data_IF_553825574838
#
_entry.id   IF_553825574838
#
_cell.length_a   1.000
_cell.length_b   1.000
_cell.length_c   1.000
_cell.angle_alpha   90.00
_cell.angle_beta   90.00
_cell.angle_gamma   90.00
#
_symmetry.space_group_name_H-M   'P 1'
#
loop_
_entity.id
_entity.type
_entity.pdbx_description
1 polymer ?
#
# COMPACT_ATOMS: atom_id res chain seq x y z
N UNK A 1 -9.97 27.18 -16.38
CA UNK A 1 -9.24 25.77 -16.09
C UNK A 1 -9.68 24.00 -16.80
N UNK A 2 -8.63 23.95 -17.89
CA UNK A 2 -9.90 22.44 -18.34
C UNK A 2 -9.92 21.20 -16.90
N UNK A 3 -10.88 20.55 -17.10
CA UNK A 3 -11.54 19.45 -16.17
C UNK A 3 -10.03 18.11 -16.73
N UNK A 4 -10.02 17.90 -15.69
CA UNK A 4 -9.45 16.69 -15.73
C UNK A 4 -9.87 16.04 -16.45
N UNK A 5 -9.20 14.82 -17.31
CA UNK A 5 -9.73 13.66 -17.98
C UNK A 5 -9.12 12.71 -17.03
N UNK A 6 -10.27 11.80 -15.69
CA UNK A 6 -9.84 10.91 -15.67
C UNK A 6 -10.06 9.37 -16.66
N UNK A 7 -8.71 8.44 -16.67
CA UNK A 7 -9.17 7.28 -17.57
C UNK A 7 -9.14 6.51 -16.12
N UNK A 8 -10.94 5.81 -16.49
CA UNK A 8 -11.07 4.64 -15.24
C UNK A 8 -11.00 3.40 -16.62
N UNK A 9 -10.50 3.14 -18.02
CA UNK A 9 -11.15 2.44 -18.59
C UNK A 9 -10.03 1.00 -18.99
N UNK A 10 -8.68 1.32 -17.92
CA UNK A 10 -8.09 0.10 -17.67
C UNK A 10 -7.95 -0.45 -16.23
N UNK A 11 -7.20 -2.42 -16.83
CA UNK A 11 -7.37 -2.48 -15.87
C UNK A 11 -6.53 -3.40 -15.51
N UNK A 12 -5.27 -4.81 -15.01
CA UNK A 12 -5.38 -5.57 -15.03
C UNK A 12 -5.95 -6.79 -15.54
N UNK A 13 -5.78 -7.18 -16.25
CA UNK A 13 -6.48 -8.58 -16.73
C UNK A 13 -5.60 -9.70 -17.49
N UNK A 14 -4.39 -9.60 -17.15
CA UNK A 14 -3.58 -11.17 -17.96
C UNK A 14 -3.54 -12.35 -16.71
N UNK A 15 -3.83 -12.31 -15.48
CA UNK A 15 -3.97 -13.16 -14.93
C UNK A 15 -5.51 -13.80 -13.63
N UNK A 16 -5.64 -14.25 -13.09
CA UNK A 16 -6.61 -14.77 -12.49
C UNK A 16 -7.27 -13.75 -11.58
N UNK A 17 -6.84 -12.58 -11.25
CA UNK A 17 -7.51 -10.93 -10.98
C UNK A 17 -7.87 -10.09 -12.25
N UNK A 18 -8.98 -9.71 -12.14
CA UNK A 18 -9.33 -8.50 -12.75
C UNK A 18 -9.45 -7.42 -11.80
N UNK A 19 -8.68 -6.28 -12.31
CA UNK A 19 -8.34 -5.19 -11.24
C UNK A 19 -8.55 -3.66 -12.31
N UNK A 20 -9.51 -2.90 -12.05
CA UNK A 20 -9.77 -1.49 -12.27
C UNK A 20 -8.21 -0.73 -11.86
N UNK A 21 -7.64 0.14 -13.02
CA UNK A 21 -6.44 0.72 -12.88
C UNK A 21 -6.98 1.96 -13.27
N UNK A 22 -6.77 2.97 -12.18
CA UNK A 22 -6.98 5.08 -12.73
C UNK A 22 -5.68 5.76 -12.77
N UNK A 23 -5.45 6.59 -12.91
CA UNK A 23 -4.82 7.49 -13.58
C UNK A 23 -4.79 8.83 -12.47
N UNK A 24 -5.78 8.33 -11.61
CA UNK A 24 -5.56 9.15 -9.80
C UNK A 24 -4.71 8.30 -8.63
N UNK A 25 -4.15 7.13 -8.86
CA UNK A 25 -4.55 6.34 -7.78
C UNK A 25 -5.06 5.39 -7.34
N UNK A 26 -6.58 5.38 -7.67
CA UNK A 26 -7.64 4.67 -7.64
C UNK A 26 -7.22 3.73 -8.41
N UNK A 27 -7.63 2.29 -7.96
CA UNK A 27 -7.69 1.20 -8.36
C UNK A 27 -8.73 0.19 -7.65
N UNK A 28 -8.95 -1.19 -7.92
CA UNK A 28 -10.05 -1.76 -7.49
C UNK A 28 -11.25 -1.61 -7.53
N UNK A 29 -11.76 -0.06 -7.77
CA UNK A 29 -12.91 0.67 -7.99
C UNK A 29 -13.40 0.51 -9.33
N UNK A 30 -14.42 0.12 -10.00
CA UNK A 30 -14.71 0.65 -10.94
C UNK A 30 -15.68 2.08 -11.07
N UNK A 31 -15.21 3.01 -10.99
CA UNK A 31 -15.75 4.93 -11.21
C UNK A 31 -16.84 4.74 -11.92
N UNK A 32 -16.94 3.76 -13.01
CA UNK A 32 -17.53 4.09 -14.57
C UNK A 32 -18.84 3.59 -14.01
N UNK A 33 -19.27 2.89 -13.01
CA UNK A 33 -20.38 1.85 -12.56
C UNK A 33 -20.73 2.01 -11.40
N UNK A 34 -19.68 2.54 -10.24
CA UNK A 34 -19.28 2.75 -8.79
C UNK A 34 -20.07 1.22 -8.48
N UNK A 35 -19.21 0.43 -9.13
CA UNK A 35 -18.85 -0.80 -8.14
C UNK A 35 -17.89 -1.30 -8.05
N UNK A 36 -17.99 -2.64 -6.82
CA UNK A 36 -16.30 -2.90 -6.83
C UNK A 36 -15.50 -3.76 -7.64
N UNK A 37 -14.65 -3.43 -8.18
CA UNK A 37 -13.77 -3.46 -9.14
C UNK A 37 -12.61 -4.85 -9.01
N UNK A 38 -12.40 -5.20 -7.85
CA UNK A 38 -10.92 -6.32 -8.26
C UNK A 38 -12.19 -7.47 -8.21
N UNK A 39 -11.78 -8.42 -8.96
CA UNK A 39 -12.60 -9.41 -9.48
C UNK A 39 -11.75 -11.08 -9.29
N UNK A 40 -12.58 -11.55 -8.78
CA UNK A 40 -11.49 -12.86 -8.69
C UNK A 40 -12.50 -14.04 -8.19
N UNK A 41 -12.29 -15.11 -9.45
CA UNK A 41 -11.49 -15.32 -10.13
C UNK A 41 -11.88 -14.43 -11.61
N UNK A 42 -11.33 -14.18 -12.20
CA UNK A 42 -11.85 -12.80 -13.44
C UNK A 42 -12.40 -13.51 -14.19
N UNK A 43 -13.80 -12.97 -14.48
CA UNK A 43 -14.56 -13.57 -15.64
C UNK A 43 -15.69 -14.04 -14.76
N UNK A 44 -15.35 -14.60 -13.34
CA UNK A 44 -17.14 -15.16 -12.68
C UNK A 44 -18.06 -14.02 -12.34
N UNK A 45 -17.90 -12.68 -12.85
CA UNK A 45 -18.45 -11.71 -11.54
C UNK A 45 -18.76 -11.68 -10.31
N UNK A 46 -17.50 -12.13 -9.62
CA UNK A 46 -17.36 -11.88 -8.05
C UNK A 46 -16.36 -10.91 -7.91
N UNK A 47 -16.28 -10.58 -7.08
CA UNK A 47 -15.59 -9.09 -6.53
C UNK A 47 -14.97 -9.50 -4.87
N UNK A 48 -13.78 -9.29 -4.93
CA UNK A 48 -13.28 -9.42 -3.47
C UNK A 48 -12.71 -8.07 -2.76
N UNK A 49 -12.64 -6.95 -3.60
CA UNK A 49 -12.11 -5.62 -3.21
C UNK A 49 -13.25 -4.59 -3.55
N UNK A 50 -13.92 -3.71 -2.93
CA UNK A 50 -14.33 -2.43 -3.52
C UNK A 50 -13.63 -1.19 -3.94
N UNK A 51 -12.88 -0.89 -3.25
CA UNK A 51 -11.62 0.12 -3.52
C UNK A 51 -10.48 -0.12 -3.14
N UNK A 52 -9.11 0.80 -3.37
CA UNK A 52 -8.10 0.92 -2.71
C UNK A 52 -7.57 2.03 -3.03
N UNK A 53 -6.47 2.62 -2.77
CA UNK A 53 -5.34 3.67 -3.63
C UNK A 53 -4.64 3.92 -2.39
N UNK A 54 -3.71 4.90 -2.87
CA UNK A 54 -2.34 5.18 -1.84
C UNK A 54 -2.64 6.24 -0.83
N UNK A 55 -2.35 6.38 0.32
CA UNK A 55 -2.22 7.53 1.23
C UNK A 55 -0.97 7.89 1.19
N UNK A 56 -1.07 9.00 1.48
CA UNK A 56 0.47 10.15 1.88
C UNK A 56 0.01 10.99 2.86
N UNK A 57 1.13 10.89 3.95
CA UNK A 57 1.27 11.98 4.93
C UNK A 57 2.43 12.20 5.81
N UNK A 58 2.68 13.85 6.07
CA UNK A 58 3.46 14.35 6.55
C UNK A 58 3.49 15.89 7.07
N UNK A 59 4.43 16.03 8.28
CA UNK A 59 4.43 17.16 8.48
C UNK A 59 5.27 17.87 7.68
N UNK A 60 4.71 19.61 7.16
CA UNK A 60 5.51 20.30 6.69
C UNK A 60 5.48 21.43 7.58
N UNK A 61 6.15 21.88 7.89
CA UNK A 61 6.33 23.17 8.77
C UNK A 61 5.72 23.41 9.77
N UNK A 62 5.52 21.76 10.80
CA UNK A 62 4.96 21.55 11.97
C UNK A 62 3.11 21.65 11.74
N UNK A 63 2.65 21.07 10.57
CA UNK A 63 1.47 21.02 9.89
C UNK A 63 1.27 19.75 9.30
N UNK A 64 0.03 19.00 9.51
CA UNK A 64 -0.07 17.84 9.18
C UNK A 64 -0.63 18.44 7.84
N UNK A 65 -0.20 17.31 6.69
CA UNK A 65 -0.52 17.35 5.47
C UNK A 65 -0.60 16.11 5.14
N UNK A 66 -1.88 15.57 3.71
CA UNK A 66 -2.59 14.39 3.38
C UNK A 66 -2.70 14.51 2.26
N UNK A 67 -2.58 13.41 1.89
CA UNK A 67 -2.74 13.19 0.10
C UNK A 67 -3.39 11.72 0.21
N UNK A 68 -4.79 11.46 -0.58
CA UNK A 68 -5.17 10.40 -0.35
C UNK A 68 -5.90 10.27 -1.65
N UNK A 69 -5.88 8.67 -2.06
CA UNK A 69 -6.98 8.09 -2.54
C UNK A 69 -8.12 6.94 -1.99
N UNK A 70 -9.23 7.07 -1.80
CA UNK A 70 -9.98 6.14 -1.65
C UNK A 70 -11.74 6.73 -2.58
N UNK A 71 -12.91 6.74 -1.73
CA UNK A 71 -14.05 7.01 -2.13
C UNK A 71 -13.88 8.47 -3.01
N UNK A 72 -12.88 8.91 -2.79
CA UNK A 72 -12.32 10.22 -3.97
C UNK A 72 -11.48 10.37 -4.30
N UNK A 73 -10.47 11.24 -4.93
CA UNK A 73 -9.13 11.45 -4.41
C UNK A 73 -8.53 12.61 -4.98
N UNK A 74 -7.66 12.93 -4.04
CA UNK A 74 -7.04 14.10 -4.15
C UNK A 74 -5.89 14.58 -4.77
N UNK A 75 -5.46 13.15 -5.61
CA UNK A 75 -4.70 13.35 -6.91
C UNK A 75 -5.22 13.41 -8.57
N UNK A 76 -4.81 14.04 -8.94
CA UNK A 76 -4.89 14.96 -10.48
C UNK A 76 -3.87 13.81 -10.85
N UNK A 77 -4.52 14.02 -12.56
CA UNK A 77 -3.70 13.41 -13.67
C UNK A 77 -2.87 14.29 -13.97
N UNK A 78 -1.33 13.26 -14.62
CA UNK A 78 -0.55 14.26 -15.04
C UNK A 78 0.46 14.25 -14.50
N UNK A 79 1.73 15.27 -14.53
CA UNK A 79 3.30 14.95 -14.05
C UNK A 79 2.90 16.69 -13.33
N UNK A 80 3.68 16.64 -12.41
CA UNK A 80 4.37 18.01 -12.03
C UNK A 80 5.43 18.29 -12.64
N UNK A 81 5.12 20.49 -12.71
CA UNK A 81 6.48 20.88 -13.63
C UNK A 81 6.36 22.30 -12.89
N UNK A 82 7.92 22.34 -12.39
CA UNK A 82 8.22 23.62 -11.55
C UNK A 82 7.44 24.06 -10.17
N UNK A 83 6.98 22.50 -9.47
CA UNK A 83 6.26 22.68 -8.52
C UNK A 83 4.70 22.82 -8.35
N UNK A 84 4.08 23.04 -9.91
CA UNK A 84 2.60 22.48 -9.69
C UNK A 84 2.51 21.89 -10.88
N UNK A 85 0.90 21.53 -10.95
CA UNK A 85 0.07 20.11 -11.52
C UNK A 85 0.43 20.92 -13.57
N UNK A 86 0.52 20.30 -14.28
CA UNK A 86 0.53 20.26 -15.48
C UNK A 86 -1.04 20.59 -15.74
N UNK A 87 -1.22 20.57 -17.10
CA UNK A 87 -2.65 20.45 -17.52
C UNK A 87 -3.16 19.08 -17.53
N UNK A 88 -4.14 18.71 -16.83
CA UNK A 88 -4.45 17.18 -16.12
C UNK A 88 -5.91 16.86 -17.38
N UNK A 89 -5.90 17.60 -18.77
CA UNK A 89 -6.67 17.38 -19.71
C UNK A 89 -5.54 17.10 -20.88
N UNK A 90 -4.57 16.68 -20.59
CA UNK A 90 -3.54 16.26 -21.81
C UNK A 90 -4.03 14.59 -22.17
N UNK A 91 -4.03 14.44 -23.45
CA UNK A 91 -4.57 13.24 -23.57
C UNK A 91 -3.37 11.86 -22.89
N UNK A 92 -2.09 12.08 -23.26
CA UNK A 92 -1.06 11.52 -22.29
C UNK A 92 -1.29 11.02 -20.82
N UNK A 93 -1.91 11.83 -20.35
CA UNK A 93 -2.37 11.76 -18.67
C UNK A 93 -3.20 10.64 -19.05
N UNK A 94 -3.17 8.77 -18.87
CA UNK A 94 -3.95 8.12 -19.23
C UNK A 94 -3.20 6.97 -18.59
N UNK A 95 -3.96 5.88 -18.74
CA UNK A 95 -2.98 4.67 -17.71
C UNK A 95 -2.99 3.51 -19.41
N UNK A 96 -1.51 3.72 -19.47
CA UNK A 96 -0.96 3.10 -20.55
C UNK A 96 -0.70 1.42 -20.67
N UNK A 97 -1.73 0.82 -20.91
CA UNK A 97 -1.12 -0.97 -20.81
C UNK A 97 -0.58 -1.35 -21.81
N UNK A 98 0.75 -2.60 -21.74
CA UNK A 98 1.43 -3.29 -22.12
C UNK A 98 1.44 -4.54 -22.02
N UNK A 99 1.80 -5.79 -22.70
CA UNK A 99 1.24 -6.67 -22.86
C UNK A 99 2.94 -7.17 -22.87
N UNK A 100 3.77 -8.03 -22.44
CA UNK A 100 4.83 -8.72 -23.13
C UNK A 100 4.72 -9.25 -24.45
N UNK A 101 3.88 -9.84 -24.94
CA UNK A 101 3.47 -10.64 -25.97
C UNK A 101 1.95 -10.08 -26.67
N UNK A 102 2.43 -9.59 -27.68
CA UNK A 102 1.50 -9.18 -28.84
C UNK A 102 1.37 -10.11 -30.04
N UNK A 103 0.12 -10.13 -30.61
CA UNK A 103 -0.88 -11.12 -31.57
C UNK A 103 0.25 -11.07 -33.03
N UNK A 104 0.53 -9.58 -33.26
CA UNK A 104 1.69 -8.86 -33.74
C UNK A 104 2.62 -7.91 -33.88
N UNK A 105 3.19 -7.73 -34.53
CA UNK A 105 4.89 -7.19 -34.39
C UNK A 105 3.76 -5.18 -34.46
N UNK A 106 2.95 -5.38 -35.48
CA UNK A 106 2.53 -4.31 -35.66
C UNK A 106 1.55 -3.65 -34.44
N UNK A 107 0.96 -4.60 -34.02
CA UNK A 107 0.28 -4.49 -32.49
C UNK A 107 1.22 -3.79 -31.53
N UNK A 108 2.42 -4.69 -31.35
CA UNK A 108 3.16 -4.31 -30.71
C UNK A 108 3.73 -2.91 -30.55
N UNK A 109 4.36 -2.98 -32.03
CA UNK A 109 5.16 -1.19 -32.12
C UNK A 109 3.96 -0.26 -32.07
N UNK A 110 2.78 -0.36 -32.49
CA UNK A 110 1.83 0.79 -31.84
C UNK A 110 1.37 1.01 -30.43
N UNK A 111 1.53 0.33 -29.74
CA UNK A 111 1.30 0.60 -28.28
C UNK A 111 2.77 0.82 -27.76
N UNK A 112 4.14 0.21 -28.15
CA UNK A 112 4.90 0.73 -27.99
C UNK A 112 5.57 2.24 -27.79
N UNK A 113 5.02 2.66 -29.56
CA UNK A 113 5.11 4.08 -29.94
C UNK A 113 4.34 5.11 -29.44
N UNK A 114 3.04 4.63 -28.53
CA UNK A 114 2.04 5.72 -28.12
C UNK A 114 2.69 5.77 -26.41
N UNK A 115 2.90 4.52 -26.05
CA UNK A 115 4.05 4.61 -24.65
C UNK A 115 5.14 5.56 -24.71
N UNK A 116 5.82 5.18 -25.61
CA UNK A 116 7.52 6.27 -25.65
C UNK A 116 7.02 7.75 -25.72
N UNK A 117 6.00 8.13 -26.99
CA UNK A 117 5.69 9.33 -27.02
C UNK A 117 4.75 9.92 -25.75
N UNK A 118 4.07 9.27 -24.94
CA UNK A 118 3.26 9.94 -23.59
C UNK A 118 3.89 9.33 -22.45
N UNK A 119 3.82 8.25 -22.37
CA UNK A 119 4.68 8.20 -21.03
C UNK A 119 5.80 8.05 -20.40
N UNK A 120 6.91 7.86 -21.56
CA UNK A 120 8.43 7.81 -21.32
C UNK A 120 8.34 9.83 -21.05
N UNK A 121 8.04 10.85 -21.28
CA UNK A 121 8.81 11.98 -21.45
C UNK A 121 8.20 12.35 -19.95
N UNK A 122 7.66 11.74 -18.85
CA UNK A 122 6.99 12.29 -17.90
C UNK A 122 7.42 10.89 -16.77
N UNK A 123 8.77 10.00 -16.68
CA UNK A 123 9.29 9.86 -15.88
C UNK A 123 8.97 8.23 -16.22
N UNK A 124 7.83 7.00 -17.50
CA UNK A 124 8.07 5.66 -17.34
C UNK A 124 9.28 5.15 -17.76
N UNK A 125 9.62 4.11 -17.39
CA UNK A 125 10.79 3.48 -17.58
C UNK A 125 10.91 2.97 -19.35
N UNK A 126 12.02 3.30 -20.31
CA UNK A 126 12.10 2.52 -21.36
C UNK A 126 11.84 1.07 -21.76
N UNK A 127 11.04 1.03 -22.09
CA UNK A 127 10.93 -0.70 -22.92
C UNK A 127 11.58 -1.32 -24.06
N UNK A 128 12.28 -2.14 -24.15
CA UNK A 128 12.36 -2.50 -25.29
C UNK A 128 12.00 -3.62 -25.65
N UNK A 129 12.25 -3.59 -27.21
CA UNK A 129 11.81 -5.30 -27.78
C UNK A 129 13.33 -5.97 -28.35
N UNK A 130 12.57 -6.96 -27.35
CA UNK A 130 13.79 -8.53 -26.96
C UNK A 130 13.68 -9.36 -28.65
N UNK A 131 15.09 -9.70 -28.63
CA UNK A 131 15.15 -10.99 -29.66
C UNK A 131 14.28 -11.41 -30.63
N UNK A 132 13.31 -11.90 -29.70
CA UNK A 132 12.10 -12.59 -29.57
C UNK A 132 10.85 -12.08 -30.32
N UNK A 133 10.82 -11.18 -30.50
CA UNK A 133 9.62 -9.81 -30.34
C UNK A 133 9.11 -9.12 -29.48
N UNK A 134 9.20 -10.00 -28.32
CA UNK A 134 8.29 -9.64 -27.01
C UNK A 134 8.83 -7.90 -26.26
N UNK A 135 8.06 -7.51 -25.40
CA UNK A 135 8.60 -6.52 -24.76
C UNK A 135 9.30 -6.84 -23.60
N UNK A 136 10.18 -6.07 -23.00
CA UNK A 136 11.01 -6.11 -21.68
C UNK A 136 10.05 -5.69 -20.66
N UNK A 137 9.16 -5.79 -20.23
CA UNK A 137 8.24 -5.13 -19.43
C UNK A 137 7.95 -6.28 -17.64
N UNK A 138 7.74 -5.67 -17.06
CA UNK A 138 7.57 -6.67 -15.73
C UNK A 138 6.25 -7.21 -15.76
N UNK A 139 6.02 -8.62 -15.35
CA UNK A 139 4.76 -9.41 -15.71
C UNK A 139 4.85 -9.88 -17.12
N UNK A 140 3.87 -10.16 -17.45
CA UNK A 140 3.00 -10.35 -18.65
C UNK A 140 1.98 -9.69 -19.02
N UNK A 141 1.59 -8.50 -18.44
CA UNK A 141 0.95 -7.33 -18.84
C UNK A 141 1.27 -6.35 -17.70
N UNK A 142 1.73 -4.79 -17.83
CA UNK A 142 1.94 -4.18 -17.00
C UNK A 142 0.85 -2.62 -17.60
N UNK A 143 0.73 -1.95 -16.51
CA UNK A 143 0.04 -0.55 -16.59
C UNK A 143 1.19 0.28 -15.87
N UNK A 144 1.24 1.12 -16.69
CA UNK A 144 1.81 2.23 -16.40
C UNK A 144 1.01 4.75 -16.41
N UNK A 145 0.65 4.96 -15.01
CA UNK A 145 0.13 6.53 -15.11
C UNK A 145 1.57 7.23 -14.06
N UNK A 146 1.10 8.37 -14.63
CA UNK A 146 1.43 9.37 -13.26
C UNK A 146 0.29 10.43 -12.77
N UNK A 147 0.62 11.00 -11.91
CA UNK A 147 -0.74 11.94 -11.06
C UNK A 147 0.21 12.22 -9.85
N UNK A 148 -0.70 13.60 -9.35
CA UNK A 148 -0.09 14.20 -8.34
C UNK A 148 -1.16 15.13 -7.50
N UNK A 149 -0.54 15.47 -6.54
CA UNK A 149 -1.90 15.99 -5.53
C UNK A 149 -1.65 17.64 -5.36
N UNK A 150 -0.81 18.24 -6.64
CA UNK A 150 -0.24 19.63 -6.20
C UNK A 150 -1.44 20.58 -6.53
N UNK A 151 -2.48 20.30 -7.20
CA UNK A 151 -3.97 21.33 -7.23
C UNK A 151 -4.80 21.05 -5.90
N UNK A 152 -4.84 22.52 -4.97
CA UNK A 152 -5.53 22.57 -4.16
C UNK A 152 -6.72 22.55 -4.09
N UNK A 153 -7.48 22.15 -5.55
CA UNK A 153 -8.87 21.87 -5.70
C UNK A 153 -9.47 20.71 -5.31
N UNK A 154 -8.15 19.73 -5.84
CA UNK A 154 -8.98 18.83 -5.43
C UNK A 154 -8.66 17.65 -4.20
N UNK A 155 -8.21 18.52 -3.49
CA UNK A 155 -7.84 18.67 -1.92
C UNK A 155 -9.61 18.83 -1.42
N UNK A 156 -10.57 17.95 -1.70
CA UNK A 156 -11.88 18.24 -1.36
C UNK A 156 -12.30 17.07 0.00
N UNK A 157 -11.46 15.75 0.45
CA UNK A 157 -12.20 15.08 0.92
C UNK A 157 -12.05 15.48 2.71
N UNK A 158 -12.65 15.47 3.20
CA UNK A 158 -12.86 15.78 4.11
C UNK A 158 -11.58 14.33 4.90
N UNK A 159 -10.90 13.51 4.96
CA UNK A 159 -10.20 12.63 5.18
C UNK A 159 -8.73 13.31 4.74
N UNK A 160 -8.82 14.01 4.03
CA UNK A 160 -7.62 14.36 3.35
C UNK A 160 -7.05 16.19 3.28
N UNK A 161 -8.26 17.06 3.32
CA UNK A 161 -8.52 18.21 3.33
C UNK A 161 -7.23 19.06 3.87
N UNK A 162 -6.48 19.12 3.25
CA UNK A 162 -5.37 20.01 3.71
C UNK A 162 -4.63 20.59 2.69
N UNK A 163 -3.76 21.44 2.85
CA UNK A 163 -2.73 21.95 1.60
C UNK A 163 -2.15 20.72 1.04
N UNK A 164 -1.56 20.87 -0.43
CA UNK A 164 -0.68 19.60 -1.54
C UNK A 164 0.41 19.48 -0.38
N UNK A 165 0.51 18.38 -0.32
CA UNK A 165 2.27 17.73 -0.18
C UNK A 165 3.51 18.33 -0.89
N UNK A 166 2.75 18.63 -2.65
CA UNK A 166 3.54 18.93 -3.58
C UNK A 166 4.11 17.69 -4.15
N UNK A 167 3.29 16.25 -4.42
CA UNK A 167 3.96 14.81 -4.42
C UNK A 167 3.51 14.63 -6.13
N UNK A 168 4.40 14.16 -6.55
CA UNK A 168 4.41 13.39 -8.16
C UNK A 168 4.18 11.88 -7.97
N UNK A 169 3.25 11.20 -7.97
CA UNK A 169 3.33 9.67 -8.15
C UNK A 169 3.84 8.88 -9.14
N UNK A 170 4.30 8.17 -9.67
CA UNK A 170 4.57 7.15 -11.08
C UNK A 170 4.22 5.98 -10.24
N UNK A 171 3.12 5.37 -11.12
CA UNK A 171 2.59 4.01 -10.70
C UNK A 171 2.28 3.03 -11.92
N UNK A 172 2.94 1.84 -11.52
CA UNK A 172 3.40 1.15 -12.23
C UNK A 172 2.89 -0.65 -11.43
N UNK A 173 1.66 -0.97 -12.09
CA UNK A 173 1.13 -2.00 -12.05
C UNK A 173 1.53 -3.26 -12.70
N UNK A 174 1.78 -4.43 -12.47
CA UNK A 174 1.69 -5.53 -13.44
C UNK A 174 1.61 -6.90 -12.45
N UNK A 175 1.43 -7.51 -13.43
CA UNK A 175 1.16 -9.28 -13.61
C UNK A 175 1.59 -10.56 -14.21
N UNK A 176 1.92 -11.60 -13.27
CA UNK A 176 2.07 -12.52 -14.48
C UNK A 176 1.04 -13.81 -14.64
N UNK A 177 0.70 -14.05 -16.15
CA UNK A 177 0.03 -15.13 -16.52
C UNK A 177 1.10 -16.51 -15.92
N UNK A 178 0.37 -16.71 -14.76
CA UNK A 178 1.58 -17.84 -14.49
C UNK A 178 0.22 -18.97 -13.57
N UNK A 179 0.46 -20.44 -13.64
CA UNK A 179 -0.37 -21.42 -13.15
C UNK A 179 -0.75 -21.00 -11.58
N UNK A 180 0.39 -21.07 -11.15
CA UNK A 180 0.82 -20.76 -9.74
C UNK A 180 -0.04 -19.38 -8.62
N UNK A 181 0.74 -19.12 -7.61
CA UNK A 181 0.43 -18.01 -7.09
C UNK A 181 0.70 -17.13 -7.37
N UNK A 182 1.72 -16.54 -8.31
CA UNK A 182 1.30 -15.18 -9.40
C UNK A 182 0.44 -15.17 -9.55
N UNK A 183 -0.14 -16.05 -11.04
CA UNK A 183 -1.09 -16.43 -11.31
C UNK A 183 -2.45 -15.20 -10.42
N UNK A 184 -2.35 -15.51 -9.09
CA UNK A 184 -3.21 -14.55 -8.12
C UNK A 184 -2.90 -13.70 -7.52
N UNK A 185 -1.81 -13.18 -7.99
CA UNK A 185 -1.07 -11.57 -7.70
C UNK A 185 -0.79 -10.08 -8.56
N UNK A 186 -1.27 -9.42 -8.16
CA UNK A 186 -0.50 -8.04 -9.18
C UNK A 186 0.48 -7.74 -7.92
N UNK A 187 1.40 -7.24 -8.33
CA UNK A 187 2.20 -6.17 -8.09
C UNK A 187 1.97 -5.12 -8.13
N UNK A 188 2.00 -3.98 -7.09
CA UNK A 188 1.90 -2.52 -7.26
C UNK A 188 3.48 -1.70 -6.91
N UNK A 189 3.37 -0.88 -7.97
CA UNK A 189 4.93 0.01 -7.86
C UNK A 189 4.43 1.48 -8.02
N UNK A 190 4.50 2.15 -6.31
CA UNK A 190 4.06 3.76 -6.47
C UNK A 190 5.84 4.33 -6.00
N UNK A 191 6.57 5.12 -7.08
CA UNK A 191 7.39 5.86 -7.08
C UNK A 191 7.01 7.21 -6.42
N UNK A 192 7.19 7.59 -5.59
CA UNK A 192 6.96 8.59 -5.12
C UNK A 192 8.14 9.75 -5.35
N UNK A 193 7.28 10.74 -5.92
CA UNK A 193 8.78 12.13 -6.01
C UNK A 193 7.99 13.23 -5.04
N UNK A 194 8.96 13.79 -3.78
CA UNK A 194 8.89 15.50 -3.86
C UNK A 194 8.97 16.15 -5.13
N UNK A 195 8.35 17.30 -5.34
CA UNK A 195 8.48 17.82 -6.61
C UNK A 195 8.08 19.54 -5.86
N UNK A 196 7.35 19.33 -5.11
CA UNK A 196 7.38 20.46 -4.37
C UNK A 196 8.17 21.76 -3.57
N UNK A 197 8.04 22.56 -3.01
CA UNK A 197 8.95 23.08 -2.39
C UNK A 197 9.32 22.64 -0.76
N UNK A 198 8.69 21.91 -0.38
CA UNK A 198 8.44 22.15 1.37
C UNK A 198 9.30 20.50 1.28
N UNK A 199 10.36 20.46 2.59
CA UNK A 199 10.80 19.42 3.37
C UNK A 199 9.73 18.73 3.87
N UNK A 200 9.54 17.59 3.66
CA UNK A 200 8.07 16.50 4.29
C UNK A 200 8.80 15.57 5.39
N UNK A 201 8.70 16.40 6.23
CA UNK A 201 9.50 15.56 7.72
C UNK A 201 8.01 14.14 8.27
N UNK A 202 8.89 13.11 8.81
CA UNK A 202 8.22 12.21 9.45
C UNK A 202 6.85 11.59 8.46
N UNK A 203 7.13 11.48 7.38
CA UNK A 203 5.89 10.80 5.93
C UNK A 203 6.08 9.31 5.88
N UNK A 204 4.86 9.17 6.10
CA UNK A 204 3.81 8.03 6.20
C UNK A 204 3.41 7.88 4.85
N UNK A 205 3.82 6.49 4.52
CA UNK A 205 3.00 6.02 3.31
C UNK A 205 2.02 4.92 3.71
N UNK A 206 0.67 4.43 3.17
CA UNK A 206 0.13 3.68 3.25
C UNK A 206 -0.71 2.88 1.90
N UNK A 207 -1.57 2.12 1.94
CA UNK A 207 -1.76 1.50 1.35
C UNK A 207 -3.22 0.81 1.70
N UNK A 208 -4.50 1.83 1.46
CA UNK A 208 -5.53 1.35 1.82
C UNK A 208 -6.70 0.55 1.05
N UNK A 209 -7.37 0.25 1.55
CA UNK A 209 -8.44 -0.75 1.50
C UNK A 209 -9.55 -1.17 1.92
N UNK A 210 -10.63 -0.87 1.01
CA UNK A 210 -12.00 -1.30 1.50
C UNK A 210 -12.36 -2.60 0.27
N UNK A 211 -11.74 -4.14 1.55
CA UNK A 211 -11.82 -5.32 1.15
C UNK A 211 -13.55 -5.17 1.15
N UNK A 212 -14.43 -6.06 0.10
CA UNK A 212 -15.56 -6.67 0.05
C UNK A 212 -15.26 -8.37 -0.71
N UNK A 213 -15.37 -8.87 0.34
CA UNK A 213 -14.69 -9.94 -0.09
C UNK A 213 -16.15 -11.36 -0.18
N UNK A 214 -16.82 -10.52 -1.43
CA UNK A 214 -18.25 -11.17 -1.90
C UNK A 214 -19.26 -9.81 -0.80
N UNK A 215 -19.80 -10.44 -0.31
CA UNK A 215 -20.57 -9.32 0.74
C UNK A 215 -19.77 -8.91 1.60
N UNK A 216 -19.99 -7.60 1.91
CA UNK A 216 -19.41 -6.73 2.46
C UNK A 216 -19.64 -7.13 4.18
N UNK A 217 -20.98 -7.18 4.29
CA UNK A 217 -21.37 -7.41 6.01
C UNK A 217 -20.70 -8.37 6.66
N UNK A 218 -20.26 -9.56 6.27
CA UNK A 218 -19.24 -10.52 6.68
C UNK A 218 -18.07 -10.79 6.43
N UNK A 219 -17.05 -9.54 6.77
CA UNK A 219 -15.75 -9.50 6.65
C UNK A 219 -14.91 -9.41 7.67
N UNK A 220 -14.25 -10.23 7.88
CA UNK A 220 -13.19 -10.15 8.92
C UNK A 220 -12.19 -9.57 8.22
N UNK A 221 -11.15 -8.92 9.07
CA UNK A 221 -9.63 -8.48 7.99
C UNK A 221 -8.44 -8.90 9.42
N UNK A 222 -7.30 -9.22 9.35
CA UNK A 222 -6.11 -9.38 10.27
C UNK A 222 -4.74 -8.88 9.55
N UNK A 223 -3.99 -9.38 10.21
CA UNK A 223 -2.86 -8.46 10.24
C UNK A 223 -1.62 -9.97 10.52
N UNK A 224 -0.10 -9.97 9.57
CA UNK A 224 1.03 -10.89 9.93
C UNK A 224 2.19 -9.75 9.93
N UNK A 225 2.52 -9.14 10.65
CA UNK A 225 3.42 -7.72 11.14
C UNK A 225 4.66 -8.80 10.53
N UNK A 226 5.16 -9.91 10.65
CA UNK A 226 6.37 -10.77 10.59
C UNK A 226 6.25 -10.90 9.07
N UNK A 227 5.08 -10.93 8.19
CA UNK A 227 5.05 -10.75 6.62
C UNK A 227 4.97 -9.45 6.11
N UNK A 228 4.62 -8.11 6.83
CA UNK A 228 4.42 -6.67 5.97
C UNK A 228 3.02 -7.35 5.70
N UNK A 229 2.37 -8.10 6.14
CA UNK A 229 0.51 -8.39 5.24
C UNK A 229 -0.49 -8.33 6.09
N UNK A 230 -1.02 -7.29 5.24
CA UNK A 230 -3.14 -7.33 6.10
C UNK A 230 -3.69 -8.05 5.35
N UNK A 231 -4.74 -8.55 5.55
CA UNK A 231 -5.90 -9.93 4.68
C UNK A 231 -6.99 -9.04 5.22
N UNK A 232 -7.96 -9.95 4.24
CA UNK A 232 -9.59 -9.81 4.61
C UNK A 232 -9.85 -11.21 4.22
N UNK A 233 -10.73 -11.94 5.03
CA UNK A 233 -11.48 -12.68 4.69
C UNK A 233 -13.31 -12.91 5.06
N UNK A 234 -14.29 -14.10 4.68
CA UNK A 234 -15.43 -14.21 5.45
C UNK A 234 -15.22 -14.51 6.84
N UNK A 235 -16.23 -14.34 7.59
CA UNK A 235 -16.35 -14.72 8.61
C UNK A 235 -16.75 -16.27 8.86
N UNK A 236 -17.83 -16.39 7.93
CA UNK A 236 -18.55 -17.51 7.69
C UNK A 236 -18.05 -18.47 6.41
N UNK A 237 -18.31 -19.85 6.14
CA UNK A 237 -18.09 -20.58 5.34
C UNK A 237 -18.98 -20.85 4.40
N UNK A 238 -20.17 -19.56 4.74
CA UNK A 238 -21.33 -18.89 3.32
C UNK A 238 -21.25 -17.79 2.91
N UNK A 239 -20.53 -17.40 2.35
CA UNK A 239 -21.01 -15.98 1.22
C UNK A 239 -21.93 -15.45 0.73
N UNK A 240 -22.58 -14.51 0.64
CA UNK A 240 -23.92 -13.87 -0.02
C UNK A 240 -23.36 -14.05 -2.05
N UNK A 241 -22.33 -13.49 -2.02
CA UNK A 241 -21.83 -13.62 -3.41
C UNK A 241 -20.62 -15.24 -4.17
N UNK A 242 -19.78 -15.36 -2.95
CA UNK A 242 -18.87 -16.61 -3.37
C UNK A 242 -19.54 -18.08 -2.88
N UNK A 243 -21.29 -17.87 -1.79
CA UNK A 243 -21.16 -19.00 -1.37
C UNK A 243 -20.57 -19.98 -0.63
N UNK A 244 -20.00 -20.57 -0.68
CA UNK A 244 -18.79 -21.77 -0.02
C UNK A 244 -17.16 -22.11 -0.31
N UNK A 245 -17.09 -20.73 -1.38
CA UNK A 245 -15.73 -20.88 -1.96
C UNK A 245 -14.75 -19.25 -2.23
N UNK A 246 -15.43 -18.68 -0.92
CA UNK A 246 -15.14 -16.94 -0.69
C UNK A 246 -13.42 -17.51 -0.91
N UNK A 247 -12.78 -16.16 -1.72
CA UNK A 247 -11.46 -16.02 -1.36
C UNK A 247 -11.04 -15.35 0.11
N UNK A 248 -9.79 -15.72 0.35
CA UNK A 248 -8.83 -14.44 0.96
C UNK A 248 -8.26 -13.96 0.42
N UNK A 249 -8.26 -11.87 0.54
CA UNK A 249 -7.86 -10.77 -0.18
C UNK A 249 -6.56 -10.75 0.53
N UNK A 250 -5.36 -10.38 0.46
CA UNK A 250 -4.31 -9.41 0.83
C UNK A 250 -3.33 -8.47 0.43
N UNK A 251 -2.60 -7.84 1.14
CA UNK A 251 -1.67 -6.45 0.60
C UNK A 251 -0.70 -7.08 1.51
N UNK A 252 0.66 -7.28 0.71
CA UNK A 252 1.88 -7.84 1.46
C UNK A 252 2.78 -6.20 0.91
N UNK A 253 3.50 -5.94 1.88
CA UNK A 253 4.13 -4.89 1.49
C UNK A 253 5.67 -5.49 0.91
N UNK A 254 6.10 -4.91 0.11
CA UNK A 254 7.43 -5.68 -0.56
C UNK A 254 8.53 -5.14 -0.02
N UNK A 255 8.48 -4.00 -0.43
CA UNK A 255 9.49 -2.90 0.06
C UNK A 255 8.72 -1.48 0.57
N UNK A 256 9.05 -1.07 1.57
CA UNK A 256 9.10 0.51 1.93
C UNK A 256 10.25 1.07 1.66
N UNK A 257 9.57 2.53 2.07
CA UNK A 257 10.85 3.93 2.05
C UNK A 257 12.18 3.39 2.76
N UNK A 258 12.86 4.01 2.30
CA UNK A 258 14.17 3.94 2.80
C UNK A 258 13.97 4.68 4.35
N UNK A 259 14.77 4.23 5.14
CA UNK A 259 14.82 4.63 6.61
C UNK A 259 15.73 5.71 6.89
N UNK A 260 16.57 6.05 5.97
CA UNK A 260 17.69 7.51 5.39
C UNK A 260 17.74 6.80 4.26
N UNK A 261 18.66 8.03 3.72
CA UNK A 261 19.42 7.94 2.68
C UNK A 261 20.05 6.44 1.97
N UNK A 262 20.77 6.10 3.12
CA UNK A 262 21.57 4.78 2.92
C UNK A 262 21.17 3.86 4.38
N UNK A 263 20.16 3.95 3.91
CA UNK A 263 19.41 2.99 5.30
C UNK A 263 19.07 1.67 4.83
N UNK A 264 18.21 0.72 5.51
CA UNK A 264 17.91 -0.06 4.87
C UNK A 264 16.11 0.23 4.34
N UNK A 265 15.31 -0.43 3.70
CA UNK A 265 14.24 -0.32 3.39
C UNK A 265 12.96 -0.63 4.52
N UNK A 266 12.29 0.10 4.96
CA UNK A 266 11.40 -0.14 6.34
C UNK A 266 10.52 -1.22 5.28
N UNK A 267 10.32 -2.34 6.57
CA UNK A 267 8.53 -2.76 6.41
C UNK A 267 7.31 -2.08 7.00
N UNK A 268 6.90 -3.60 6.92
CA UNK A 268 5.04 -2.75 7.48
C UNK A 268 5.49 -1.85 8.95
N UNK A 269 4.87 -0.66 9.38
CA UNK A 269 4.81 -0.07 10.39
C UNK A 269 3.80 0.06 11.24
N UNK A 270 2.67 -0.02 10.69
CA UNK A 270 1.36 -0.07 11.15
C UNK A 270 0.44 -1.26 10.60
N UNK A 271 -0.39 -1.35 11.01
CA UNK A 271 -2.12 -2.24 10.38
C UNK A 271 -3.52 -1.08 10.92
N UNK A 272 -3.65 -0.37 10.67
CA UNK A 272 -5.21 0.06 11.00
C UNK A 272 -6.15 -0.11 10.30
N UNK A 273 -7.07 -0.73 11.08
CA UNK A 273 -8.28 -1.19 10.64
C UNK A 273 -9.69 -0.27 11.08
N UNK A 274 -10.70 -0.28 10.40
CA UNK A 274 -11.98 0.79 11.01
C UNK A 274 -13.13 0.19 9.92
N UNK A 275 -14.54 0.39 11.19
CA UNK A 275 -15.43 0.09 10.30
C UNK A 275 -16.54 0.99 9.41
N UNK A 276 -17.13 1.07 8.52
CA UNK A 276 -17.98 1.73 7.66
C UNK A 276 -18.40 2.56 8.58
N UNK A 277 -18.30 3.93 8.64
CA UNK A 277 -19.25 4.89 9.27
C UNK A 277 -18.39 5.68 10.60
N UNK A 278 -17.09 4.56 10.78
CA UNK A 278 -15.86 5.21 11.49
C UNK A 278 -14.98 5.60 10.87
N UNK A 279 -14.83 5.86 9.91
CA UNK A 279 -13.83 6.33 8.70
C UNK A 279 -13.10 7.85 9.31
N UNK A 280 -11.64 8.07 9.40
CA UNK A 280 -11.21 9.51 9.61
C UNK A 280 -11.76 10.32 8.90
N UNK A 281 -12.48 10.96 9.18
CA UNK A 281 -13.15 12.47 9.07
C UNK A 281 -12.46 13.56 9.13
N UNK A 282 -11.15 13.56 9.48
CA UNK A 282 -10.01 14.85 9.14
C UNK A 282 -8.93 14.26 8.94
N UNK A 283 -7.97 15.28 8.05
CA UNK A 283 -6.87 14.96 8.24
C UNK A 283 -5.35 13.85 9.02
N UNK A 284 -6.10 14.75 10.33
CA UNK A 284 -5.46 13.78 11.75
C UNK A 284 -5.52 12.80 12.10
N UNK A 285 -6.60 12.78 11.98
CA UNK A 285 -6.96 10.91 12.09
C UNK A 285 -6.83 10.43 10.63
N UNK A 286 -6.75 10.74 9.37
CA UNK A 286 -5.77 9.82 8.29
C UNK A 286 -4.49 9.82 8.56
N UNK A 287 -3.76 11.13 8.84
CA UNK A 287 -2.29 10.80 9.66
C UNK A 287 -1.95 9.68 10.55
N UNK A 288 -2.99 9.76 11.76
CA UNK A 288 -3.14 8.78 12.61
C UNK A 288 -3.12 7.31 12.60
N UNK A 289 -3.83 6.90 11.20
CA UNK A 289 -4.20 5.79 11.17
C UNK A 289 -2.94 5.09 10.34
N UNK A 290 -2.55 6.13 9.55
CA UNK A 290 -0.87 5.61 8.90
C UNK A 290 0.03 5.51 9.84
N UNK A 291 0.00 6.06 11.01
CA UNK A 291 1.08 5.55 12.08
C UNK A 291 0.16 4.53 12.75
N UNK A 292 -0.18 3.56 12.77
CA UNK A 292 -0.89 2.61 13.71
C UNK A 292 -2.01 3.38 14.97
N UNK A 293 -2.35 4.67 14.90
CA UNK A 293 -3.06 4.93 16.15
C UNK A 293 -4.81 5.20 15.86
N UNK A 294 -5.20 5.05 17.02
CA UNK A 294 -6.64 5.31 17.23
C UNK A 294 -6.87 6.93 16.73
N UNK A 295 -8.13 7.51 16.52
CA UNK A 295 -8.38 8.80 16.28
C UNK A 295 -8.36 9.92 17.52
N UNK A 296 -7.84 9.47 18.30
CA UNK A 296 -7.58 10.12 19.70
C UNK A 296 -5.65 10.34 19.24
N UNK A 297 -5.33 9.79 18.70
CA UNK A 297 -3.39 9.74 18.65
C UNK A 297 -3.03 8.88 19.59
N UNK A 298 -3.53 7.54 20.34
CA UNK A 298 -2.95 6.58 20.95
C UNK A 298 -3.12 5.30 20.10
N UNK A 299 -1.50 4.61 20.74
CA UNK A 299 -1.37 3.64 19.98
C UNK A 299 -2.72 2.32 20.55
N UNK A 300 -2.80 1.49 19.81
CA UNK A 300 -3.86 0.71 19.93
C UNK A 300 -3.40 -0.49 21.43
N UNK A 301 -4.12 -1.33 22.31
CA UNK A 301 -3.82 -2.14 23.08
C UNK A 301 -4.73 -3.61 22.68
N UNK A 302 -3.36 -4.40 22.40
CA UNK A 302 -3.82 -6.34 22.37
C UNK A 302 -5.13 -6.65 23.77
N UNK A 303 -6.10 -6.56 23.26
CA UNK A 303 -6.38 -7.28 24.39
C UNK A 303 -5.65 -8.44 24.86
N UNK A 304 -5.37 -9.44 24.49
CA UNK A 304 -4.92 -10.67 24.44
C UNK A 304 -3.44 -10.62 25.78
N UNK A 305 -2.76 -9.26 25.61
CA UNK A 305 -1.22 -9.22 26.26
C UNK A 305 -1.75 -8.36 27.01
N UNK A 306 -2.32 -7.17 26.69
CA UNK A 306 -2.25 -5.59 27.60
C UNK A 306 -0.94 -4.98 26.89
N UNK A 307 -0.88 -5.03 26.28
CA UNK A 307 0.77 -4.40 25.81
C UNK A 307 -0.11 -3.25 24.60
N UNK A 308 0.55 -2.24 24.67
CA UNK A 308 0.53 -1.37 23.49
C UNK A 308 1.23 -1.98 21.91
N UNK A 309 -0.03 -2.06 20.72
CA UNK A 309 0.99 -2.45 19.21
C UNK A 309 -0.19 -1.10 18.56
N UNK A 310 1.38 -0.99 17.37
CA UNK A 310 0.60 -0.39 15.78
C UNK A 310 -0.35 -1.09 15.00
N UNK A 311 -0.41 -2.83 14.82
CA UNK A 311 -0.68 -3.28 14.02
C UNK A 311 -1.60 -4.19 15.15
N UNK A 312 -3.48 -3.72 14.39
CA UNK A 312 -4.67 -4.63 14.58
C UNK A 312 -4.80 -5.73 14.10
N UNK A 313 -5.66 -6.61 14.83
CA UNK A 313 -5.54 -7.96 14.67
C UNK A 313 -4.55 -8.80 14.12
N UNK A 314 -3.42 -8.88 15.03
CA UNK A 314 -1.75 -9.67 14.39
C UNK A 314 -2.09 -11.05 14.79
N UNK A 315 -3.15 -11.75 15.37
CA UNK A 315 -3.64 -13.39 15.74
C UNK A 315 -3.66 -14.31 14.26
N UNK A 316 -3.73 -15.15 14.93
CA UNK A 316 -3.60 -16.42 13.58
C UNK A 316 -4.91 -16.97 13.54
N UNK A 317 -6.18 -16.13 12.74
CA UNK A 317 -7.40 -16.60 12.82
C UNK A 317 -7.39 -18.47 12.61
N UNK A 318 -6.76 -18.77 11.80
CA UNK A 318 -6.90 -20.31 11.77
C UNK A 318 -6.48 -20.91 13.12
N UNK A 319 -5.75 -20.46 13.53
CA UNK A 319 -5.95 -21.23 15.12
C UNK A 319 -6.60 -20.60 16.01
N UNK A 320 -6.81 -19.96 15.60
CA UNK A 320 -7.74 -19.22 17.33
C UNK A 320 -7.23 -18.58 18.14
N UNK A 321 -6.15 -18.11 18.09
CA UNK A 321 -5.07 -17.65 18.72
C UNK A 321 -4.54 -15.75 18.78
N UNK A 322 -4.66 -15.28 19.77
CA UNK A 322 -4.37 -13.98 19.91
C UNK A 322 -5.07 -12.88 19.16
N UNK A 323 -4.51 -12.00 19.31
CA UNK A 323 -5.72 -10.91 18.92
C UNK A 323 -6.30 -10.71 17.58
N UNK A 324 -7.42 -11.44 17.07
CA UNK A 324 -8.03 -11.72 16.12
C UNK A 324 -9.34 -10.83 16.09
N UNK A 325 -10.18 -10.46 14.78
CA UNK A 325 -11.02 -10.08 14.69
C UNK A 325 -12.14 -10.86 15.19
N UNK A 326 -13.26 -9.99 15.30
CA UNK A 326 -14.52 -11.03 15.76
C UNK A 326 -15.41 -10.10 15.25
N UNK A 327 -15.81 -8.94 15.01
CA UNK A 327 -16.91 -7.90 14.38
C UNK A 327 -17.18 -8.37 12.86
N UNK A 328 -18.00 -9.39 12.80
CA UNK A 328 -18.25 -9.94 10.71
C UNK A 328 -18.68 -8.14 10.63
N UNK A 329 -18.20 -7.62 9.69
CA UNK A 329 -18.87 -6.56 9.15
C UNK A 329 -18.26 -5.59 7.70
N UNK A 330 -18.49 -4.53 7.24
CA UNK A 330 -17.86 -3.86 6.38
C UNK A 330 -16.53 -3.05 6.71
N UNK A 331 -15.27 -3.84 6.47
CA UNK A 331 -13.90 -2.96 6.76
C UNK A 331 -13.58 -2.29 6.14
N UNK A 332 -12.85 -1.42 6.65
CA UNK A 332 -11.83 -1.01 5.67
C UNK A 332 -10.18 -1.36 6.32
N UNK A 333 -9.00 -1.26 6.05
CA UNK A 333 -8.00 -1.34 6.61
C UNK A 333 -6.78 -0.37 5.39
N UNK A 334 -6.06 0.12 6.56
CA UNK A 334 -4.59 1.08 6.23
C UNK A 334 -3.40 -0.38 6.30
N UNK A 335 -2.25 -0.48 5.63
CA UNK A 335 -0.68 -0.75 5.67
C UNK A 335 -0.16 0.47 5.38
N UNK A 336 0.31 0.89 6.69
CA UNK A 336 1.62 2.29 7.32
C UNK A 336 2.92 1.65 7.26
N UNK A 337 3.33 2.19 6.40
CA UNK A 337 4.95 2.61 6.20
C UNK A 337 5.48 3.90 6.41
N UNK A 338 6.53 4.07 7.57
CA UNK A 338 7.36 5.21 7.90
C UNK A 338 7.41 5.20 10.13
N UNK A 339 8.20 6.20 10.16
CA UNK A 339 8.29 7.43 9.25
C UNK A 339 9.76 7.66 8.81
N UNK A 340 10.05 8.52 7.11
CA UNK A 340 10.73 8.69 6.62
C UNK A 340 10.72 9.94 6.55
N UNK A 341 11.71 10.42 5.72
CA UNK A 341 11.99 12.12 5.51
C UNK A 341 11.96 12.35 3.98
N UNK A 342 11.77 12.88 3.35
CA UNK A 342 11.72 13.57 1.93
C UNK A 342 12.07 14.87 1.41
N UNK A 343 13.23 15.17 0.59
CA UNK A 343 13.88 16.64 0.60
C UNK A 343 12.92 16.59 -0.90
N UNK A 344 13.15 18.40 -1.02
CA UNK A 344 12.66 18.42 -2.53
C UNK A 344 13.30 17.50 -3.62
N UNK A 345 12.71 16.97 -4.49
CA UNK A 345 13.89 16.49 -5.48
C UNK A 345 13.93 15.46 -5.49
N UNK A 346 13.28 14.94 -3.91
CA UNK A 346 14.21 12.90 -4.00
C UNK A 346 13.23 12.19 -3.91
N UNK A 347 13.15 11.17 -4.24
CA UNK A 347 12.53 10.00 -4.36
C UNK A 347 12.14 8.48 -3.73
N UNK A 348 10.83 7.94 -3.20
CA UNK A 348 11.25 6.71 -2.85
C UNK A 348 10.47 5.88 -3.67
N UNK A 349 10.62 4.44 -3.80
CA UNK A 349 10.44 3.49 -4.33
C UNK A 349 9.38 2.87 -3.36
N UNK A 350 8.11 2.50 -3.54
CA UNK A 350 7.30 1.77 -2.73
C UNK A 350 6.71 0.41 -3.05
N UNK A 351 6.51 -0.88 -2.99
CA UNK A 351 5.90 -1.92 -3.57
C UNK A 351 5.11 -2.64 -2.68
N UNK A 352 4.01 -2.93 -2.89
CA UNK A 352 3.02 -3.60 -2.85
C UNK A 352 2.87 -4.82 -3.47
N UNK A 353 2.24 -6.05 -2.82
CA UNK A 353 1.63 -7.46 -3.91
C UNK A 353 0.47 -7.29 -3.10
N UNK A 354 -0.98 -7.23 -3.98
CA UNK A 354 -2.44 -7.68 -3.99
C UNK A 354 -2.67 -8.69 -4.40
N UNK A 355 -2.87 -10.23 -3.66
CA UNK A 355 -2.79 -11.58 -3.63
C UNK A 355 -4.07 -11.78 -2.94
N UNK A 356 -4.63 -12.59 -3.98
CA UNK A 356 -6.28 -13.73 -3.37
C UNK A 356 -5.86 -15.13 -3.91
N UNK A 357 -6.19 -15.67 -2.67
CA UNK A 357 -6.28 -17.40 -2.48
C UNK A 357 -7.67 -17.94 -1.93
N UNK A 358 -7.54 -19.04 -2.79
CA UNK A 358 -9.11 -20.26 -2.48
C UNK A 358 -9.17 -20.13 -1.27
N UNK A 359 -9.88 -19.26 -0.34
CA UNK A 359 -9.78 -19.58 0.90
C UNK A 359 -10.84 -21.67 1.50
N UNK A 360 -10.67 -22.33 1.98
CA UNK A 360 -10.93 -23.21 2.81
C UNK A 360 -10.12 -23.24 3.62
N UNK A 361 -11.58 -23.21 5.10
CA UNK A 361 -11.18 -23.58 6.36
C UNK A 361 -10.95 -24.82 6.65
N UNK A 362 -11.27 -25.73 5.44
CA UNK A 362 -10.83 -27.00 5.96
C UNK A 362 -9.71 -27.41 5.38
N UNK A 363 -8.76 -27.10 4.58
CA UNK A 363 -7.61 -27.34 3.99
C UNK A 363 -6.37 -26.18 5.00
N UNK A 364 -6.30 -27.05 5.94
CA UNK A 364 -4.88 -27.07 6.47
C UNK A 364 -3.93 -27.85 5.96
N UNK A 365 -2.56 -27.05 5.68
CA UNK A 365 -1.27 -27.49 5.43
C UNK A 365 -1.54 -26.63 3.30
N UNK A 366 -1.35 -25.21 3.60
CA UNK A 366 -0.69 -24.71 2.63
C UNK A 366 -0.27 -22.93 3.08
N UNK A 367 1.67 -23.29 3.53
CA UNK A 367 1.99 -22.30 3.93
C UNK A 367 1.83 -21.16 2.36
N UNK A 368 1.27 -20.05 2.52
CA UNK A 368 1.76 -18.85 1.17
C UNK A 368 2.93 -18.91 1.04
N UNK A 369 3.42 -19.02 -0.26
CA UNK A 369 4.53 -19.27 -0.39
C UNK A 369 5.33 -17.73 -0.32
N UNK A 370 6.52 -17.20 -0.35
CA UNK A 370 7.08 -16.12 -0.07
C UNK A 370 7.56 -15.53 -1.65
N UNK A 371 7.04 -14.76 -2.20
CA UNK A 371 7.65 -14.12 -3.07
C UNK A 371 8.70 -13.04 -3.18
N UNK A 372 9.74 -12.85 -3.65
CA UNK A 372 11.01 -12.67 -3.24
C UNK A 372 11.40 -12.29 -4.76
N UNK A 373 11.12 -10.97 -5.26
CA UNK A 373 11.71 -10.02 -6.87
C UNK A 373 13.24 -10.82 -6.48
N UNK A 374 13.25 -11.35 -7.30
CA UNK A 374 14.59 -11.44 -8.18
C UNK A 374 15.31 -10.57 -9.59
N UNK A 375 16.03 -9.72 -8.57
CA UNK A 375 16.90 -8.70 -9.98
C UNK A 375 17.44 -9.14 -11.25
N UNK A 376 17.12 -8.74 -11.95
CA UNK A 376 18.11 -9.76 -13.60
C UNK A 376 19.18 -8.97 -12.79
N UNK A 377 20.09 -10.39 -13.15
CA UNK A 377 21.24 -10.54 -13.24
C UNK A 377 21.97 -10.60 -14.58
N UNK A 378 22.83 -8.73 -15.01
CA UNK A 378 23.29 -9.11 -16.22
C UNK A 378 24.60 -9.92 -16.52
N UNK A 379 24.27 -11.50 -17.10
CA UNK A 379 25.60 -11.31 -17.66
C UNK A 379 26.08 -10.93 -19.11
N UNK A 380 27.19 -10.18 -18.44
CA UNK A 380 28.23 -10.01 -19.49
C UNK A 380 29.07 -11.11 -19.93
N UNK A 381 29.10 -11.62 -20.97
CA UNK A 381 30.39 -12.49 -21.92
C UNK A 381 31.37 -12.03 -22.06
N UNK A 382 31.88 -11.50 -21.73
CA UNK A 382 33.34 -11.22 -22.40
C UNK A 382 33.88 -12.52 -23.25
N UNK A 383 33.98 -12.54 -24.88
CA UNK A 383 34.93 -13.79 -25.15
C UNK A 383 36.60 -13.12 -24.97
N UNK A 384 37.49 -14.65 -24.54
CA UNK A 384 38.63 -14.58 -24.97
C UNK A 384 38.86 -16.13 -25.60
N UNK A 385 39.44 -15.96 -26.79
CA UNK A 385 40.20 -17.31 -27.03
C UNK A 385 41.31 -17.56 -27.05
N UNK A 386 41.60 -18.65 -26.80
CA UNK A 386 43.06 -19.85 -27.40
C UNK A 386 43.22 -21.03 -26.51
N UNK A 387 43.22 -21.54 -27.16
CA UNK A 387 44.02 -23.03 -27.36
C UNK A 387 45.02 -23.73 -26.31
N UNK A 388 44.72 -25.01 -26.08
CA UNK A 388 45.77 -25.88 -26.03
C UNK A 388 46.83 -26.33 -24.83
N UNK A 389 46.76 -27.46 -24.51
CA UNK A 389 47.43 -28.72 -23.84
C UNK A 389 47.44 -28.10 -22.03
N UNK A 390 47.55 -28.99 -21.34
CA UNK A 390 47.97 -30.21 -21.75
C UNK A 390 47.81 -30.99 -20.09
N UNK A 391 47.32 -31.95 -19.76
CA UNK A 391 48.13 -33.16 -18.91
C UNK A 391 48.76 -33.15 -17.38
N UNK A 392 48.08 -33.60 -16.28
CA UNK A 392 48.96 -34.51 -15.26
C UNK A 392 48.89 -33.55 -14.17
N UNK A 393 48.10 -33.83 -13.14
CA UNK A 393 47.99 -35.19 -12.01
C UNK A 393 48.77 -34.45 -10.97
N UNK A 394 48.28 -34.36 -9.99
CA UNK A 394 48.23 -35.49 -8.68
C UNK A 394 49.16 -35.64 -7.98
N UNK A 395 49.39 -35.25 -6.46
CA UNK A 395 49.41 -35.71 -5.38
C UNK A 395 49.71 -34.75 -3.81
N UNK A 396 48.89 -35.20 -3.28
CA UNK A 396 48.79 -35.69 -1.72
C UNK A 396 49.45 -34.42 -0.95
N UNK A 397 49.45 -34.55 0.23
CA UNK A 397 48.23 -35.19 1.43
C UNK A 397 48.60 -34.72 3.06
N UNK A 398 47.47 -35.02 3.84
CA UNK A 398 48.01 -35.02 5.02
C UNK A 398 48.48 -33.50 5.86
N UNK A 399 47.33 -33.14 6.58
CA UNK A 399 46.24 -33.75 7.77
C UNK A 399 46.94 -33.00 8.93
N UNK A 400 46.15 -32.00 9.31
CA UNK A 400 46.15 -31.69 10.73
C UNK A 400 47.44 -31.85 12.08
N UNK A 401 47.07 -30.78 12.38
CA UNK A 401 47.25 -30.39 14.04
C UNK A 401 47.06 -28.85 14.40
N UNK A 402 46.03 -28.62 15.27
CA UNK A 402 46.28 -27.73 16.31
C UNK A 402 46.60 -27.98 17.51
N UNK A 403 46.48 -27.01 18.41
CA UNK A 403 46.54 -25.31 18.50
C UNK A 403 47.61 -25.00 19.95
N UNK A 404 47.83 -24.04 20.01
CA UNK A 404 48.30 -23.75 21.30
C UNK A 404 48.50 -21.84 21.43
N UNK A 405 48.06 -21.15 22.14
CA UNK A 405 48.58 -20.50 23.34
C UNK A 405 49.41 -19.00 22.63
N UNK A 406 49.55 -17.85 23.53
CA UNK A 406 49.28 -17.15 24.50
C UNK A 406 49.60 -15.95 24.57
N UNK A 407 48.86 -14.44 25.36
CA UNK A 407 49.51 -13.52 26.09
C UNK A 407 50.12 -12.63 25.27
N UNK A 408 49.90 -11.64 25.11
CA UNK A 408 50.31 -10.42 26.80
C UNK A 408 49.87 -8.99 26.39
N UNK A 409 48.77 -8.59 27.02
CA UNK A 409 49.13 -7.34 27.73
C UNK A 409 49.57 -6.00 27.63
N UNK A 410 49.28 -4.76 27.53
CA UNK A 410 49.53 -3.29 28.58
C UNK A 410 48.68 -2.33 28.12
N UNK A 411 48.24 -1.25 28.68
CA UNK A 411 48.18 -0.41 29.95
C UNK A 411 49.06 0.90 28.99
N UNK A 412 47.86 2.21 29.27
CA UNK A 412 47.58 2.99 30.90
C UNK A 412 46.98 3.98 30.42
N UNK A 413 45.87 4.24 31.18
CA UNK A 413 46.22 5.58 32.44
C UNK A 413 45.88 6.62 32.11
N UNK A 414 45.52 7.70 32.54
CA UNK A 414 44.65 8.50 34.16
C UNK A 414 44.33 9.14 34.18
N UNK A 415 42.59 9.18 34.96
CA UNK A 415 42.69 9.83 35.93
C UNK A 415 42.53 11.90 36.00
N UNK A 416 41.70 12.21 36.59
CA UNK A 416 41.52 12.51 37.56
C UNK A 416 40.16 13.61 38.02
N UNK A 417 39.03 13.56 38.98
CA UNK A 417 38.73 14.13 39.97
C UNK A 417 37.90 15.59 39.83
N UNK A 418 37.11 15.88 40.48
CA UNK A 418 36.65 15.89 42.35
C UNK A 418 35.14 16.74 42.31
N UNK A 419 34.48 16.44 43.24
CA UNK A 419 33.44 17.02 44.42
C UNK A 419 32.25 17.95 43.77
N UNK A 420 31.47 18.07 44.61
CA UNK A 420 30.33 17.38 45.46
C UNK A 420 29.63 18.38 46.36
N UNK A 421 28.36 18.08 46.39
CA UNK A 421 27.18 18.20 48.06
C UNK A 421 26.20 19.76 47.11
N UNK A 422 25.09 20.01 47.46
CA UNK A 422 24.38 18.95 48.49
C UNK A 422 22.99 19.26 48.62
N UNK A 423 21.99 18.83 48.99
CA UNK A 423 20.28 18.65 48.90
C UNK A 423 19.85 19.87 49.65
N UNK A 424 18.32 19.83 50.65
CA UNK A 424 17.01 20.00 49.13
C UNK A 424 15.99 21.22 50.47
N UNK A 425 15.23 21.07 50.27
CA UNK A 425 13.84 21.47 50.94
C UNK A 425 12.47 22.03 50.40
N UNK A 426 11.45 21.41 50.63
CA UNK A 426 10.30 21.13 49.72
C UNK A 426 9.30 22.15 50.89
N UNK A 427 7.76 22.12 50.83
CA UNK A 427 6.94 22.33 49.92
C UNK A 427 5.54 23.20 50.54
N UNK A 428 4.13 22.88 49.72
CA UNK A 428 3.12 23.29 50.02
C UNK A 428 2.67 24.69 48.84
N UNK A 429 1.43 24.95 48.23
CA UNK A 429 0.30 24.02 48.94
C UNK A 429 -0.97 24.45 47.56
N UNK A 430 -1.90 23.48 48.30
CA UNK A 430 -3.43 23.72 47.34
C UNK A 430 -4.26 23.75 46.31
N UNK A 431 -5.01 22.86 45.78
CA UNK A 431 -6.16 23.26 45.08
C UNK A 431 -7.33 23.44 46.51
N UNK A 432 -8.39 23.66 46.59
CA UNK A 432 -9.59 23.29 45.43
C UNK A 432 -10.79 24.27 45.09
N UNK A 433 -12.33 23.84 44.72
CA UNK A 433 -12.81 22.71 44.21
C UNK A 433 -14.02 22.88 43.08
N UNK A 434 -14.14 21.69 42.73
CA UNK A 434 -15.59 21.85 41.52
C UNK A 434 -16.72 22.31 42.62
N UNK A 435 -17.85 23.01 41.67
CA UNK A 435 -18.99 21.83 41.76
C UNK A 435 -19.60 20.96 40.98
N UNK A 436 -20.37 19.64 40.41
CA UNK A 436 -21.10 19.70 39.90
C UNK A 436 -22.56 19.08 41.22
N UNK A 437 -23.56 18.83 41.32
CA UNK A 437 -24.21 18.27 39.88
C UNK A 437 -25.42 19.45 39.81
N UNK A 438 -26.39 19.53 39.31
CA UNK A 438 -27.93 19.88 38.32
C UNK A 438 -28.66 18.54 37.37
N UNK A 439 -29.23 18.07 38.07
CA UNK A 439 -30.12 17.07 37.46
C UNK A 439 -31.52 17.83 36.72
N UNK A 440 -32.25 17.92 35.72
CA UNK A 440 -32.86 18.15 34.77
C UNK A 440 -33.22 17.60 33.62
N UNK A 441 -34.48 16.29 33.07
CA UNK A 441 -35.31 16.45 33.46
C UNK A 441 -36.08 16.63 32.57
N UNK A 442 -36.29 14.97 31.62
CA UNK A 442 -37.38 15.22 30.65
C UNK A 442 -37.80 15.92 29.39
N UNK A 443 -37.80 15.33 28.06
CA UNK A 443 -38.94 15.05 27.24
C UNK A 443 -38.53 14.43 25.81
N UNK A 444 -39.26 13.60 25.88
CA UNK A 444 -39.23 13.03 24.38
C UNK A 444 -40.16 13.27 23.53
N UNK A 445 -39.91 13.83 22.04
CA UNK A 445 -41.15 14.14 21.34
C UNK A 445 -40.35 13.53 19.93
N UNK A 446 -41.35 12.50 19.55
CA UNK A 446 -41.44 11.84 18.08
C UNK A 446 -41.75 13.01 17.63
N UNK A 447 -40.80 12.86 16.32
CA UNK A 447 -41.60 13.43 14.85
C UNK A 447 -41.42 12.32 13.50
N UNK A 448 -42.86 12.00 13.16
CA UNK A 448 -43.21 11.26 12.50
C UNK A 448 -43.02 11.57 10.79
N UNK A 449 -42.85 10.39 10.02
CA UNK A 449 -42.55 11.04 8.66
C UNK A 449 -43.90 11.71 7.84
N UNK A 450 -44.04 11.63 6.67
CA UNK A 450 -44.97 10.88 5.39
C UNK A 450 -43.65 11.01 4.75
N UNK A 451 -43.57 9.80 4.40
CA UNK A 451 -44.62 9.06 3.38
C UNK A 451 -45.12 9.96 1.89
N UNK A 452 -44.46 9.54 0.98
CA UNK A 452 -45.06 9.76 -0.42
C UNK A 452 -44.35 8.57 -1.60
N UNK A 453 -45.57 7.83 -1.51
CA UNK A 453 -45.82 7.03 -2.89
C UNK A 453 -46.44 7.45 -3.94
N UNK A 454 -44.90 7.24 -4.76
CA UNK A 454 -46.12 7.61 -6.60
C UNK A 454 -46.23 6.35 -7.07
N UNK A 455 -47.27 6.03 -7.34
CA UNK A 455 -47.95 4.60 -8.01
C UNK A 455 -47.59 4.68 -9.49
N UNK A 456 -47.15 3.87 -9.95
CA UNK A 456 -47.92 3.58 -11.31
C UNK A 456 -48.49 4.38 -12.57
N UNK A 457 -47.53 4.16 -13.70
CA UNK A 457 -48.47 4.22 -14.80
C UNK A 457 -47.58 3.55 -15.78
N UNK A 458 -47.88 1.86 -16.50
CA UNK A 458 -47.09 1.50 -17.52
C UNK A 458 -47.97 2.30 -18.70
N UNK A 459 -47.28 2.23 -20.07
CA UNK A 459 -47.56 2.76 -21.31
C UNK A 459 -46.79 2.16 -22.67
N UNK A 460 -47.02 1.64 -22.88
CA UNK A 460 -46.38 1.02 -24.74
C UNK A 460 -46.35 2.08 -25.40
N UNK A 461 -45.11 2.52 -26.20
CA UNK A 461 -45.30 2.27 -27.58
C UNK A 461 -43.57 2.02 -27.90
#
# INVERSE_FOLDING_TARGET
>A
MTPAIVDNSQRIDVNRIGMFVTNTGSFAWDKTTLVAGLEFPRGSGKTAVFAAGPWIGAMVGGETRVALSEYSDEYGPGSMIGGAPDDPSRPEYKVYKLNRVYSSAAERDAALADYNAGAVPHGAPAITVQPDGSLDVPGDQMTWCVYNDADPRSHGNRAGQTQPLGVEVQETFYAYDDPGPLGNTVFLRFKIFNKGANFLEQTYVGLWSDPDVGGALDDLVGADPGRSLGFAYNAYGLDAIYASAAPAVGFDLLRGPLASPSGPPLGLTAITSYINGTDPNDASKSYRALQGLDASGNPFVDPTTGLTTRFMFPGDPLAGTGWIDVTPTDHRFLLGSGPFSLSPGESEDIEYAATTTKFKRSSIVARPPRVRCRQPVSRSRTASRMQTSGAMSASRAGACSAPSSSRRSRSESMRDRCSSNGDPIRPEASAPPWPGPERCGMKQRASSRPSSRISRRAGRL
#
